data_IF_537058178700
#
_entry.id   IF_537058178700
#
_cell.length_a   1.000
_cell.length_b   1.000
_cell.length_c   1.000
_cell.angle_alpha   90.00
_cell.angle_beta   90.00
_cell.angle_gamma   90.00
#
_symmetry.space_group_name_H-M   'P 1'
#
loop_
_entity.id
_entity.type
_entity.pdbx_description
1 polymer ?
#
# COMPACT_ATOMS: atom_id res chain seq x y z
N UNK A 1 -4.91 51.28 -5.05
CA UNK A 1 -5.02 50.08 -5.75
C UNK A 1 -4.98 49.02 -4.77
N UNK A 2 -6.33 48.32 -4.17
CA UNK A 2 -5.87 47.07 -3.14
C UNK A 2 -5.61 46.17 -3.47
N UNK A 3 -3.94 45.89 -2.87
CA UNK A 3 -3.66 44.65 -3.39
C UNK A 3 -4.62 43.50 -2.63
N UNK A 4 -5.08 42.51 -3.54
CA UNK A 4 -5.83 41.19 -2.86
C UNK A 4 -4.47 40.32 -2.81
N UNK A 5 -4.16 40.09 -1.93
CA UNK A 5 -2.91 39.17 -1.52
C UNK A 5 -3.41 37.66 -1.38
N UNK A 6 -3.75 37.27 -2.80
CA UNK A 6 -4.28 35.57 -2.50
C UNK A 6 -2.89 35.11 -1.53
N UNK A 7 -3.71 34.61 -0.40
CA UNK A 7 -2.93 33.56 0.56
C UNK A 7 -2.98 32.25 -0.06
N UNK A 8 -2.31 32.02 -1.26
CA UNK A 8 -2.04 30.36 -1.52
C UNK A 8 -1.70 29.59 -0.89
N UNK A 9 -2.65 28.76 -0.24
CA UNK A 9 -2.75 27.98 0.51
C UNK A 9 -1.17 27.14 -0.09
N UNK A 10 -0.53 26.66 0.74
CA UNK A 10 1.15 25.94 0.46
C UNK A 10 0.31 24.36 0.35
N UNK A 11 0.56 24.01 -0.37
CA UNK A 11 -0.26 22.52 -0.77
C UNK A 11 1.23 21.80 -0.06
N UNK A 12 0.74 20.96 0.70
CA UNK A 12 1.49 19.36 1.35
C UNK A 12 1.97 18.22 -0.08
N UNK A 13 2.79 17.87 0.70
CA UNK A 13 3.07 16.75 -0.43
C UNK A 13 2.71 15.89 -0.53
N UNK A 14 1.92 15.12 0.18
CA UNK A 14 0.18 14.22 0.12
C UNK A 14 -0.91 15.09 -1.33
N UNK A 15 -0.91 16.03 -1.28
CA UNK A 15 -1.95 16.81 -2.01
C UNK A 15 -1.12 17.11 -3.43
N UNK A 16 0.20 17.29 -3.43
CA UNK A 16 0.65 17.04 -4.75
C UNK A 16 1.01 15.87 -5.66
N UNK A 17 0.93 14.74 -4.54
CA UNK A 17 1.01 13.37 -4.88
C UNK A 17 -0.60 13.17 -5.62
N UNK A 18 -1.68 13.27 -4.75
CA UNK A 18 -3.16 13.61 -5.23
C UNK A 18 -3.07 13.81 -6.91
N UNK A 19 -2.57 15.06 -7.22
CA UNK A 19 -2.60 15.89 -8.31
C UNK A 19 -2.04 14.99 -9.36
N UNK A 20 -0.52 14.83 -9.08
CA UNK A 20 -0.25 13.95 -10.01
C UNK A 20 -0.97 12.88 -10.53
N UNK A 21 -1.24 11.89 -9.79
CA UNK A 21 -2.80 10.29 -9.57
C UNK A 21 -3.60 11.32 -10.63
N UNK A 22 -4.63 12.05 -10.06
CA UNK A 22 -5.20 12.60 -11.01
C UNK A 22 -4.94 13.08 -12.30
N UNK A 23 -4.01 13.85 -12.46
CA UNK A 23 -3.79 13.99 -13.75
C UNK A 23 -3.25 13.14 -14.61
N UNK A 24 -2.71 11.65 -14.22
CA UNK A 24 -2.07 10.41 -14.76
C UNK A 24 -3.09 9.74 -15.06
N UNK A 25 -3.87 9.57 -14.31
CA UNK A 25 -5.22 8.78 -14.46
C UNK A 25 -6.54 9.40 -15.51
N UNK A 26 -6.04 10.89 -15.94
CA UNK A 26 -6.88 11.89 -16.95
C UNK A 26 -6.26 12.05 -18.29
N UNK A 27 -5.42 11.56 -18.33
CA UNK A 27 -4.75 10.89 -19.55
C UNK A 27 -5.43 10.78 -20.89
N UNK A 28 -5.16 11.69 -21.75
CA UNK A 28 -6.22 10.99 -23.01
C UNK A 28 -5.45 9.27 -23.73
N UNK A 29 -6.49 8.42 -23.94
CA UNK A 29 -5.75 6.84 -24.00
C UNK A 29 -6.02 7.17 -25.57
N UNK A 30 -5.01 6.88 -26.39
CA UNK A 30 -4.24 6.86 -27.48
C UNK A 30 -4.39 5.20 -28.40
N UNK A 31 -5.18 4.26 -27.38
CA UNK A 31 -4.33 2.88 -27.97
C UNK A 31 -5.96 1.76 -27.11
N UNK A 32 -6.47 1.15 -27.85
CA UNK A 32 -7.71 0.08 -27.42
C UNK A 32 -7.15 -0.76 -25.88
N UNK A 33 -5.37 -1.26 -26.01
CA UNK A 33 -4.77 -2.13 -25.34
C UNK A 33 -4.83 -0.55 -24.16
N UNK A 34 -4.56 0.38 -23.97
CA UNK A 34 -4.56 1.28 -22.87
C UNK A 34 -5.83 1.46 -22.55
N UNK A 35 -7.01 1.64 -23.25
CA UNK A 35 -8.57 1.70 -22.40
C UNK A 35 -8.52 0.45 -21.78
N UNK A 36 -8.07 -0.78 -21.91
CA UNK A 36 -8.56 -1.80 -21.35
C UNK A 36 -7.31 -1.82 -19.91
N UNK A 37 -6.30 -1.59 -20.36
CA UNK A 37 -5.49 -1.29 -19.16
C UNK A 37 -6.20 -0.10 -18.12
N UNK A 38 -6.79 1.05 -18.59
CA UNK A 38 -7.39 2.23 -17.61
C UNK A 38 -8.71 1.54 -17.21
N UNK A 39 -9.22 0.72 -16.91
CA UNK A 39 -10.85 0.93 -16.26
C UNK A 39 -10.28 1.88 -14.82
N UNK A 40 -10.36 2.85 -14.88
CA UNK A 40 -10.06 4.03 -14.35
C UNK A 40 -10.17 3.65 -12.88
N UNK A 41 -10.77 2.56 -12.24
CA UNK A 41 -11.79 2.21 -11.18
C UNK A 41 -10.31 1.45 -10.40
N UNK A 42 -10.51 0.51 -10.93
CA UNK A 42 -9.26 -0.65 -10.97
C UNK A 42 -7.95 -0.20 -10.59
N UNK A 43 -7.35 0.60 -11.71
CA UNK A 43 -6.37 1.23 -11.64
C UNK A 43 -5.90 2.06 -10.65
N UNK A 44 -7.05 2.32 -10.13
CA UNK A 44 -7.15 3.89 -9.34
C UNK A 44 -6.74 3.07 -7.68
N UNK A 45 -7.51 1.88 -7.80
CA UNK A 45 -7.55 0.70 -6.62
C UNK A 45 -6.38 0.28 -6.01
N UNK A 46 -5.36 -0.14 -7.34
CA UNK A 46 -4.10 -0.96 -7.60
C UNK A 46 -3.28 0.08 -6.79
N UNK A 47 -2.88 1.46 -7.54
CA UNK A 47 -1.43 2.28 -7.04
C UNK A 47 -2.08 2.86 -6.11
N UNK A 48 -3.42 2.87 -5.38
CA UNK A 48 -3.14 3.39 -3.95
C UNK A 48 -3.13 2.10 -2.82
N UNK A 49 -3.20 1.04 -3.26
CA UNK A 49 -2.78 -0.31 -2.45
C UNK A 49 -1.08 0.07 -2.30
N UNK A 50 -0.35 0.52 -3.91
CA UNK A 50 0.94 0.22 -3.92
C UNK A 50 1.24 1.05 -3.08
N UNK A 51 0.83 2.43 -3.10
CA UNK A 51 0.86 3.69 -2.22
C UNK A 51 0.88 3.35 -0.99
N UNK A 52 -0.27 2.48 -0.56
CA UNK A 52 -0.13 2.46 1.18
C UNK A 52 0.77 1.34 1.58
N UNK A 53 1.11 0.07 0.77
CA UNK A 53 2.54 -0.58 1.16
C UNK A 53 3.57 0.11 0.96
N UNK A 54 3.87 0.90 0.28
CA UNK A 54 4.69 2.19 0.35
C UNK A 54 5.25 2.88 1.88
N UNK A 55 4.20 2.89 1.71
CA UNK A 55 3.43 3.94 3.13
C UNK A 55 3.67 3.08 4.41
N UNK A 56 3.53 1.94 4.71
CA UNK A 56 3.24 1.03 5.67
C UNK A 56 5.11 0.15 5.85
N UNK A 57 5.88 0.65 4.86
CA UNK A 57 6.88 -0.02 4.92
C UNK A 57 8.26 1.22 5.36
N UNK A 58 7.73 2.26 4.62
CA UNK A 58 8.85 3.60 4.27
C UNK A 58 8.49 4.53 5.56
N UNK A 59 6.94 4.19 6.11
CA UNK A 59 6.87 5.82 6.84
C UNK A 59 6.59 5.31 8.63
N UNK A 60 5.56 4.01 8.66
CA UNK A 60 5.42 3.53 9.46
C UNK A 60 6.32 2.11 10.00
N UNK A 61 7.30 1.60 9.14
CA UNK A 61 8.68 0.74 9.33
C UNK A 61 8.02 -0.71 9.81
N UNK A 62 7.08 -1.18 9.21
CA UNK A 62 6.74 -2.64 8.93
C UNK A 62 7.92 -3.32 8.14
N UNK A 63 8.41 -4.07 9.02
CA UNK A 63 9.32 -5.28 8.21
C UNK A 63 9.00 -5.55 6.89
N UNK A 64 7.50 -5.91 6.76
CA UNK A 64 6.70 -6.62 6.30
C UNK A 64 5.62 -5.87 5.91
N UNK A 65 5.51 -5.92 4.25
CA UNK A 65 3.84 -5.12 3.98
C UNK A 65 3.83 -6.16 2.44
N UNK A 66 2.83 -6.84 2.63
CA UNK A 66 2.86 -7.72 1.32
C UNK A 66 1.14 -6.98 0.96
N UNK A 67 1.27 -6.90 -0.80
CA UNK A 67 -0.34 -7.46 -1.28
C UNK A 67 -0.92 -8.08 -1.56
N UNK A 68 -2.07 -8.65 -1.05
CA UNK A 68 -2.72 -10.01 -1.40
C UNK A 68 -2.48 -10.61 -2.25
N UNK A 69 -2.12 -10.30 -3.15
CA UNK A 69 -1.37 -11.65 -4.11
C UNK A 69 0.38 -11.86 -3.80
N UNK A 70 0.57 -11.02 -3.30
CA UNK A 70 2.19 -11.19 -2.68
C UNK A 70 1.95 -12.30 -1.59
N UNK A 71 1.69 -12.24 -0.55
CA UNK A 71 1.28 -12.76 0.91
C UNK A 71 1.88 -14.32 0.72
N UNK A 72 2.95 -14.32 1.17
CA UNK A 72 3.70 -15.93 0.87
C UNK A 72 2.42 -16.80 1.36
N UNK A 73 2.90 -18.11 1.29
CA UNK A 73 1.92 -19.11 1.33
C UNK A 73 2.36 -19.98 3.19
N UNK A 74 2.97 -19.63 3.52
CA UNK A 74 3.13 -19.52 5.08
C UNK A 74 2.28 -19.13 5.65
N UNK A 75 2.51 -17.67 5.70
CA UNK A 75 1.85 -16.62 6.63
C UNK A 75 0.19 -16.79 6.27
N UNK A 76 -0.23 -16.96 4.95
CA UNK A 76 -1.66 -17.34 4.40
C UNK A 76 -2.26 -18.42 5.19
N UNK A 77 -1.10 -19.59 5.35
CA UNK A 77 -1.79 -20.36 6.58
C UNK A 77 -1.80 -20.37 7.81
N UNK A 78 -0.55 -19.95 7.96
CA UNK A 78 -0.93 -19.01 9.75
C UNK A 78 -1.60 -18.14 10.41
N UNK A 79 -1.76 -17.35 9.17
CA UNK A 79 -3.42 -16.26 9.13
C UNK A 79 -4.89 -17.02 8.81
N UNK A 80 -4.94 -18.39 8.29
CA UNK A 80 -5.91 -19.11 7.79
C UNK A 80 -6.72 -18.27 6.41
N UNK A 81 -5.81 -17.61 5.71
CA UNK A 81 -6.42 -17.04 4.57
C UNK A 81 -6.62 -18.00 3.59
N UNK A 82 -8.02 -18.95 3.85
CA UNK A 82 -7.91 -19.83 2.69
C UNK A 82 -8.04 -19.72 0.75
N UNK A 83 -8.60 -18.34 0.53
CA UNK A 83 -8.56 -17.96 -0.85
C UNK A 83 -7.25 -17.25 -1.22
N UNK A 84 -6.70 -17.17 -2.45
CA UNK A 84 -6.18 -15.74 -3.42
C UNK A 84 -7.13 -15.56 -3.79
N UNK A 85 -8.29 -15.43 -3.84
CA UNK A 85 -9.56 -14.83 -4.13
C UNK A 85 -9.54 -13.35 -3.49
N UNK A 86 -9.31 -12.02 -3.35
CA UNK A 86 -9.24 -10.83 -2.85
C UNK A 86 -10.49 -10.77 -2.31
N UNK A 87 -10.98 -11.02 -0.67
CA UNK A 87 -11.69 -10.83 -0.33
C UNK A 87 -12.33 -9.40 1.01
N UNK A 88 -11.55 -8.77 0.93
CA UNK A 88 -11.36 -7.59 1.36
C UNK A 88 -10.23 -6.87 2.50
N UNK A 89 -8.74 -7.97 2.19
CA UNK A 89 -7.80 -7.15 3.18
C UNK A 89 -6.98 -7.11 1.82
N UNK A 90 -6.60 -6.08 1.25
CA UNK A 90 -5.60 -5.51 0.65
C UNK A 90 -4.11 -5.75 0.71
N UNK A 91 -3.66 -5.62 1.92
CA UNK A 91 -2.66 -5.67 2.56
C UNK A 91 -2.29 -6.52 3.87
N UNK A 92 -1.43 -7.25 3.56
CA UNK A 92 -0.93 -8.22 4.79
C UNK A 92 0.64 -7.88 5.60
N UNK A 93 0.82 -7.12 6.65
CA UNK A 93 2.00 -6.17 7.35
C UNK A 93 2.16 -7.05 8.64
N UNK A 94 3.47 -7.17 8.60
CA UNK A 94 4.11 -7.59 9.77
C UNK A 94 5.49 -6.79 10.74
N UNK A 95 5.03 -6.65 11.88
CA UNK A 95 6.35 -5.86 12.43
C UNK A 95 6.83 -6.36 13.60
N UNK A 96 8.03 -6.13 13.65
CA UNK A 96 8.77 -7.50 14.48
C UNK A 96 8.80 -6.59 15.94
N UNK A 97 8.30 -7.34 16.99
CA UNK A 97 7.89 -6.03 18.40
C UNK A 97 9.44 -7.17 19.12
N UNK A 98 10.27 -7.99 18.84
CA UNK A 98 11.76 -8.62 19.80
C UNK A 98 10.64 -9.41 20.63
N UNK A 99 10.62 -9.49 22.21
CA UNK A 99 10.56 -10.03 22.99
C UNK A 99 8.81 -10.74 22.83
N UNK A 100 7.94 -9.72 22.58
CA UNK A 100 6.26 -9.69 22.76
C UNK A 100 5.67 -10.23 21.57
N UNK A 101 6.31 -10.74 20.36
CA UNK A 101 6.10 -11.16 19.55
C UNK A 101 5.84 -10.43 18.15
N UNK A 102 5.15 -10.79 16.84
CA UNK A 102 5.12 -9.70 15.91
C UNK A 102 3.65 -9.47 16.01
N UNK A 103 3.56 -8.40 15.29
CA UNK A 103 2.85 -7.71 15.20
C UNK A 103 1.89 -7.64 13.90
N UNK A 104 1.26 -8.14 13.62
CA UNK A 104 0.64 -8.59 12.76
C UNK A 104 -0.98 -8.01 12.18
N UNK A 105 -0.54 -7.10 11.28
CA UNK A 105 -1.74 -6.25 10.99
C UNK A 105 -2.69 -6.83 9.74
N UNK A 106 -4.09 -6.77 9.39
CA UNK A 106 -4.92 -7.00 7.84
C UNK A 106 -5.14 -5.36 7.75
N UNK A 107 -4.74 -4.96 6.31
CA UNK A 107 -5.25 -3.90 5.99
C UNK A 107 -6.02 -3.33 4.76
N UNK A 108 -7.36 -2.65 4.85
CA UNK A 108 -7.82 -2.28 4.04
C UNK A 108 -7.71 -1.05 3.42
N UNK A 109 -7.81 -1.10 1.99
CA UNK A 109 -7.17 0.61 1.38
C UNK A 109 -8.65 0.96 0.48
N UNK A 110 -8.77 2.33 0.66
CA UNK A 110 -9.89 2.67 0.06
C UNK A 110 -9.68 4.02 -0.80
N UNK A 111 -9.60 4.04 -1.56
CA UNK A 111 -9.53 5.45 -2.44
C UNK A 111 -11.09 6.42 -2.59
N UNK A 112 -10.62 7.47 -2.80
CA UNK A 112 -11.91 8.08 -2.85
C UNK A 112 -11.29 9.50 -3.57
N UNK A 113 -12.42 9.48 -4.57
CA UNK A 113 -12.18 10.89 -5.55
C UNK A 113 -12.27 12.18 -4.88
N UNK A 114 -12.96 12.55 -3.98
CA UNK A 114 -12.79 14.01 -3.11
C UNK A 114 -12.61 13.41 -1.70
N UNK A 115 -11.23 13.93 -1.11
CA UNK A 115 -10.76 13.84 -0.41
C UNK A 115 -11.87 14.53 1.20
N UNK A 116 -13.27 15.40 1.05
CA UNK A 116 -13.81 15.68 1.77
C UNK A 116 -15.23 14.74 2.24
N UNK A 117 -15.04 13.62 1.32
CA UNK A 117 -14.96 12.44 1.63
C UNK A 117 -15.22 11.19 2.66
N UNK A 118 -16.23 10.13 3.03
CA UNK A 118 -15.66 9.60 4.08
C UNK A 118 -15.77 8.02 4.17
N UNK A 119 -15.14 6.82 4.44
CA UNK A 119 -15.66 5.85 4.30
C UNK A 119 -16.78 5.06 4.86
N UNK A 120 -17.45 4.50 4.35
CA UNK A 120 -18.71 4.01 5.27
C UNK A 120 -18.73 2.62 5.67
N UNK A 121 -19.07 2.28 7.04
CA UNK A 121 -18.51 1.37 7.68
C UNK A 121 -19.61 0.11 6.78
N UNK A 122 -20.09 0.42 6.24
CA UNK A 122 -21.11 -0.97 5.06
C UNK A 122 -20.26 -1.04 4.05
N UNK A 123 -19.28 -0.46 3.61
CA UNK A 123 -18.06 -0.50 2.47
C UNK A 123 -16.53 -0.99 3.30
N UNK A 124 -16.60 -1.14 4.64
CA UNK A 124 -16.08 -1.91 5.44
C UNK A 124 -16.89 -3.53 5.99
N UNK A 125 -17.70 -4.10 5.97
CA UNK A 125 -18.24 -5.16 6.35
C UNK A 125 -17.97 -6.15 6.19
N UNK A 126 -16.99 -6.77 4.93
CA UNK A 126 -16.58 -7.91 4.36
C UNK A 126 -14.99 -7.54 4.96
N UNK A 127 -14.32 -6.23 5.05
CA UNK A 127 -13.08 -6.43 6.07
C UNK A 127 -13.50 -6.73 7.23
N UNK A 128 -14.31 -6.39 7.85
CA UNK A 128 -14.62 -6.85 9.27
C UNK A 128 -14.89 -8.19 9.50
N UNK A 129 -15.92 -8.74 8.80
CA UNK A 129 -16.08 -10.28 8.53
C UNK A 129 -15.09 -11.17 8.22
N UNK A 130 -13.88 -10.87 7.77
CA UNK A 130 -12.67 -11.52 7.07
C UNK A 130 -12.17 -11.26 8.57
N UNK A 131 -11.31 -10.45 8.85
CA UNK A 131 -10.68 -10.60 10.26
C UNK A 131 -10.96 -11.08 11.41
N UNK A 132 -12.43 -10.97 11.46
CA UNK A 132 -13.27 -12.32 12.38
C UNK A 132 -13.01 -13.32 12.33
N UNK A 133 -12.80 -14.01 10.98
CA UNK A 133 -12.59 -15.17 10.85
C UNK A 133 -10.97 -15.80 10.41
N UNK A 134 -10.83 -15.07 10.61
CA UNK A 134 -9.24 -15.18 10.57
C UNK A 134 -8.05 -14.43 11.11
N UNK A 135 -6.54 -14.64 11.05
CA UNK A 135 -5.56 -13.89 11.70
C UNK A 135 -4.95 -15.46 12.67
N UNK A 136 -4.68 -14.71 13.48
CA UNK A 136 -4.87 -13.63 14.65
C UNK A 136 -4.22 -12.13 14.16
N UNK A 137 -4.86 -11.00 14.32
CA UNK A 137 -4.71 -10.20 13.93
C UNK A 137 -4.42 -8.77 15.02
N UNK A 138 -3.36 -7.67 14.90
CA UNK A 138 -3.27 -7.40 16.18
C UNK A 138 -3.94 -6.06 16.22
N UNK A 139 -3.77 -5.78 14.60
CA UNK A 139 -4.39 -3.94 14.09
C UNK A 139 -5.28 -4.64 13.25
N UNK A 140 -6.58 -3.92 12.88
CA UNK A 140 -7.56 -3.96 11.47
C UNK A 140 -6.94 -1.99 11.06
N UNK A 141 -6.34 -2.54 10.15
CA UNK A 141 -5.96 -0.85 9.67
C UNK A 141 -6.65 -0.15 8.34
N UNK A 142 -7.35 0.47 8.45
CA UNK A 142 -8.02 1.48 7.13
C UNK A 142 -7.75 2.17 6.54
N UNK A 143 -6.68 2.74 5.35
CA UNK A 143 -5.96 3.45 4.48
C UNK A 143 -6.87 4.04 3.60
N UNK A 144 -6.90 5.09 3.84
CA UNK A 144 -7.91 5.89 2.79
C UNK A 144 -7.29 7.46 2.20
N UNK A 145 -7.23 8.12 1.43
CA UNK A 145 -6.99 9.09 0.82
C UNK A 145 -8.05 10.35 1.43
N UNK A 146 -9.08 10.06 1.93
CA UNK A 146 -10.14 10.89 2.28
C UNK A 146 -10.46 11.14 4.28
N UNK A 147 -11.19 12.09 4.61
CA UNK A 147 -11.43 12.45 5.72
C UNK A 147 -11.56 11.28 6.82
N UNK A 148 -11.47 10.05 6.34
CA UNK A 148 -11.69 8.64 7.37
C UNK A 148 -12.82 8.14 7.03
N UNK A 149 -13.41 7.31 8.69
CA UNK A 149 -14.19 6.84 8.37
C UNK A 149 -15.18 7.05 9.23
N UNK A 150 -16.19 6.92 7.99
CA UNK A 150 -17.87 7.68 8.92
C UNK A 150 -18.32 6.88 10.57
N UNK A 151 -18.85 7.72 11.23
CA UNK A 151 -18.86 7.71 12.63
C UNK A 151 -20.40 7.45 12.59
N UNK A 152 -21.16 7.43 11.76
CA UNK A 152 -22.57 7.96 11.48
C UNK A 152 -23.28 6.12 11.95
N UNK A 153 -22.57 4.97 12.20
CA UNK A 153 -23.33 3.56 11.89
C UNK A 153 -23.37 3.22 13.53
N UNK A 154 -23.28 3.98 14.36
CA UNK A 154 -23.51 3.18 15.59
C UNK A 154 -22.83 2.26 16.32
N UNK A 155 -21.77 1.75 15.14
CA UNK A 155 -20.67 0.51 15.32
C UNK A 155 -19.44 1.09 16.18
N UNK A 156 -19.43 0.18 17.41
CA UNK A 156 -18.16 1.10 18.30
C UNK A 156 -16.89 0.58 17.78
N UNK A 157 -15.88 1.23 17.29
CA UNK A 157 -14.90 0.61 17.15
C UNK A 157 -13.67 -0.44 17.91
N UNK A 158 -13.40 -1.38 17.34
CA UNK A 158 -12.32 -2.29 18.18
C UNK A 158 -11.36 -1.65 18.76
N UNK A 159 -10.74 -2.16 20.12
CA UNK A 159 -9.59 -1.81 20.58
C UNK A 159 -8.40 -1.93 19.56
N UNK A 160 -8.13 -2.98 18.56
CA UNK A 160 -7.61 -3.27 17.01
C UNK A 160 -7.56 -2.30 16.39
N UNK A 161 -8.76 -1.13 16.27
CA UNK A 161 -9.49 -0.70 15.09
C UNK A 161 -8.32 0.41 14.91
N UNK A 162 -7.37 0.93 13.51
CA UNK A 162 -6.80 2.08 13.67
C UNK A 162 -7.66 2.61 11.66
N UNK A 163 -7.07 3.80 12.03
CA UNK A 163 -7.88 4.86 10.72
C UNK A 163 -6.34 5.35 10.27
N UNK A 164 -6.22 5.23 9.15
CA UNK A 164 -4.81 6.33 8.43
C UNK A 164 -5.65 6.82 7.25
N UNK A 165 -5.80 8.05 7.56
CA UNK A 165 -6.21 9.10 6.57
C UNK A 165 -5.78 10.09 6.58
N UNK A 166 -6.80 11.04 5.22
CA UNK A 166 -6.17 12.72 4.72
C UNK A 166 -4.85 13.20 6.05
N UNK A 167 -5.94 13.39 7.08
CA UNK A 167 -5.05 14.37 8.23
C UNK A 167 -3.79 13.57 8.74
N UNK A 168 -3.30 12.29 8.41
CA UNK A 168 -2.40 11.62 8.84
C UNK A 168 -1.07 11.70 7.67
N UNK A 169 -1.98 11.74 6.43
CA UNK A 169 -0.77 11.56 5.12
C UNK A 169 -0.67 13.42 4.66
N UNK A 170 -1.34 14.04 5.62
CA UNK A 170 -0.91 15.85 5.08
C UNK A 170 0.23 16.05 6.07
N UNK A 171 0.82 15.46 6.65
CA UNK A 171 1.93 15.40 7.12
C UNK A 171 3.05 14.72 7.09
N UNK A 172 2.99 13.99 5.71
CA UNK A 172 4.36 13.54 4.70
C UNK A 172 4.92 14.87 4.76
N UNK A 173 6.34 14.28 5.04
CA UNK A 173 7.50 14.99 4.97
C UNK A 173 8.01 14.31 3.45
N UNK A 174 9.16 15.29 2.57
CA UNK A 174 10.00 14.85 1.48
C UNK A 174 10.69 13.97 1.69
N UNK A 175 11.28 13.85 2.99
CA UNK A 175 12.47 12.45 3.09
C UNK A 175 11.94 11.69 3.43
N UNK A 176 10.48 11.57 3.97
CA UNK A 176 9.70 9.95 4.02
C UNK A 176 9.68 9.28 2.76
N UNK A 177 9.48 10.41 1.30
CA UNK A 177 8.58 9.89 0.60
C UNK A 177 9.79 9.73 -0.57
N UNK A 178 11.45 9.75 -0.01
CA UNK A 178 12.44 9.64 -1.30
C UNK A 178 12.92 8.53 -0.83
N UNK A 179 12.72 7.11 -1.88
CA UNK A 179 13.80 5.89 -1.18
C UNK A 179 15.11 6.66 -0.71
N UNK A 180 15.55 6.16 0.11
CA UNK A 180 16.63 6.21 0.78
C UNK A 180 16.95 4.49 -0.24
N UNK A 181 17.89 4.81 -1.45
CA UNK A 181 18.23 3.31 -1.76
C UNK A 181 19.03 2.58 -0.98
N UNK A 182 18.94 1.32 -0.54
CA UNK A 182 20.03 0.19 0.23
C UNK A 182 21.28 0.77 0.18
N UNK A 183 22.21 1.65 1.11
CA UNK A 183 23.34 1.28 0.54
C UNK A 183 23.58 0.62 0.72
N UNK A 184 24.02 -0.45 -0.62
CA UNK A 184 25.21 -1.60 -0.38
C UNK A 184 26.28 -0.90 0.24
N UNK A 185 26.51 -1.24 2.01
CA UNK A 185 27.67 -0.92 2.27
C UNK A 185 28.70 -2.04 2.09
N UNK A 186 29.37 -1.55 1.09
CA UNK A 186 30.42 -2.04 0.09
C UNK A 186 31.82 -1.62 1.74
N UNK A 187 31.84 -2.48 2.71
CA UNK A 187 32.43 -2.82 3.10
C UNK A 187 32.67 -4.39 3.76
N UNK A 188 33.66 -5.01 2.73
CA UNK A 188 33.88 -6.27 2.88
C UNK A 188 34.93 -6.41 1.92
N UNK A 189 35.81 -6.51 2.93
CA UNK A 189 37.67 -6.95 2.48
C UNK A 189 37.18 -8.29 1.02
N UNK A 190 38.06 -7.61 0.41
CA UNK A 190 38.90 -8.59 -0.50
C UNK A 190 38.70 -10.34 -0.27
N UNK A 191 37.48 -11.06 -1.86
CA UNK A 191 37.81 -12.28 -2.16
C UNK A 191 37.32 -12.22 -3.74
N UNK A 192 38.14 -12.06 -4.69
CA UNK A 192 38.32 -12.31 -6.18
C UNK A 192 37.46 -13.55 -6.64
N UNK A 193 36.28 -12.82 -6.69
CA UNK A 193 35.77 -14.54 -8.10
C UNK A 193 35.01 -13.19 -8.98
N UNK A 194 35.36 -12.90 -10.82
CA UNK A 194 34.71 -12.04 -11.44
C UNK A 194 33.87 -13.14 -12.13
N UNK A 195 32.49 -12.36 -11.49
CA UNK A 195 31.91 -13.29 -12.20
C UNK A 195 31.34 -12.51 -13.52
N UNK A 196 31.07 -12.92 -14.45
CA UNK A 196 30.68 -12.17 -15.73
C UNK A 196 29.22 -12.33 -15.94
N UNK A 197 28.85 -10.96 -15.92
CA UNK A 197 27.22 -11.04 -16.26
C UNK A 197 26.83 -11.83 -17.08
N UNK A 198 25.67 -12.86 -16.50
CA UNK A 198 25.27 -13.64 -17.58
C UNK A 198 24.34 -13.19 -18.89
N UNK A 199 24.72 -13.84 -19.80
CA UNK A 199 24.33 -13.52 -21.41
C UNK A 199 22.73 -13.73 -21.08
N UNK A 200 22.02 -13.11 -21.94
CA UNK A 200 20.88 -12.46 -21.96
C UNK A 200 19.88 -14.27 -22.36
N UNK A 201 20.73 -15.45 -23.02
CA UNK A 201 20.38 -16.37 -23.63
C UNK A 201 20.56 -17.24 -22.21
N UNK A 202 21.61 -17.24 -21.58
CA UNK A 202 21.77 -17.99 -20.33
C UNK A 202 20.62 -17.98 -19.27
N UNK A 203 20.19 -16.76 -19.20
CA UNK A 203 18.90 -16.52 -18.29
C UNK A 203 17.72 -17.16 -19.36
N UNK A 204 17.56 -17.30 -20.65
CA UNK A 204 16.56 -17.56 -20.71
C UNK A 204 16.43 -19.44 -20.63
N UNK A 205 18.06 -20.07 -20.68
CA UNK A 205 17.98 -21.46 -20.84
C UNK A 205 17.89 -21.99 -19.23
N UNK A 206 18.09 -20.71 -18.14
CA UNK A 206 17.79 -20.96 -16.83
C UNK A 206 16.17 -20.85 -16.39
N UNK A 207 15.60 -20.25 -17.16
CA UNK A 207 14.08 -20.13 -17.43
C UNK A 207 13.37 -21.43 -18.07
N UNK A 208 14.05 -21.70 -19.00
CA UNK A 208 13.44 -23.44 -19.85
C UNK A 208 13.79 -24.72 -18.53
N UNK A 209 14.81 -24.83 -18.41
CA UNK A 209 14.98 -26.01 -17.07
C UNK A 209 14.30 -25.70 -15.87
N UNK A 210 12.97 -24.59 -15.55
CA UNK A 210 12.59 -24.98 -14.73
C UNK A 210 10.80 -25.83 -15.04
N UNK A 211 10.44 -25.84 -16.39
CA UNK A 211 9.55 -26.30 -16.54
C UNK A 211 9.99 -28.29 -17.43
N UNK A 212 11.09 -28.51 -17.04
CA UNK A 212 10.78 -29.82 -17.08
C UNK A 212 11.23 -30.62 -16.05
#
# INVERSE_FOLDING_TARGET
GSNVGGSGVKKCIFDLLLEKFETWSARPVSTLGEMKRRDNKTFKGTAWEQFCQFYLTNVMHYDNAWLWHEVPDDIRLKLKLASKVDNGIDIVCIRRNGRDGDIISAVQCKYRKKITQTVTWTTLSTFVGLCSLTGPWHEHIVMTNCKGVSRKTGIPRGPKDRTIAYGTFKNLTRTQCMFEQPHHNNNTTTATRTEQPKSVEELRAIRLAKFT
#
